data_IF_661558385267
#
_entry.id   IF_661558385267
#
_cell.length_a   1.000
_cell.length_b   1.000
_cell.length_c   1.000
_cell.angle_alpha   90.00
_cell.angle_beta   90.00
_cell.angle_gamma   90.00
#
_symmetry.space_group_name_H-M   'P 1'
#
loop_
_entity.id
_entity.type
_entity.pdbx_description
1 polymer ?
#
# COMPACT_ATOMS: atom_id res chain seq x y z
N UNK A 1 -1.41 -7.76 28.31
CA UNK A 1 -2.59 -7.72 29.01
C UNK A 1 -2.65 -9.51 28.81
N UNK A 2 -3.09 -10.37 29.88
CA UNK A 2 -3.42 -12.07 29.52
C UNK A 2 -4.74 -12.13 29.80
N UNK A 3 -5.18 -12.93 29.28
CA UNK A 3 -7.11 -13.54 29.07
C UNK A 3 -6.76 -14.56 28.83
N UNK A 4 -8.14 -15.47 29.31
CA UNK A 4 -8.43 -17.18 28.92
C UNK A 4 -9.41 -16.60 28.12
N UNK A 5 -9.95 -17.89 26.95
CA UNK A 5 -10.58 -17.90 26.02
C UNK A 5 -11.46 -19.38 25.99
N UNK A 6 -12.64 -18.86 25.86
CA UNK A 6 -13.84 -19.64 26.22
C UNK A 6 -14.52 -19.76 24.95
N UNK A 7 -14.65 -20.65 24.30
CA UNK A 7 -14.96 -21.11 22.89
C UNK A 7 -16.37 -21.88 23.48
N UNK A 8 -17.80 -21.26 23.22
CA UNK A 8 -19.34 -22.14 23.53
C UNK A 8 -19.89 -22.35 22.59
N UNK A 9 -21.11 -22.96 22.58
CA UNK A 9 -21.28 -23.67 21.05
C UNK A 9 -22.62 -22.56 20.31
N UNK A 10 -22.56 -23.07 18.87
CA UNK A 10 -23.44 -22.01 18.76
C UNK A 10 -23.30 -20.45 18.54
N UNK A 11 -21.87 -20.37 17.69
CA UNK A 11 -21.69 -18.72 17.63
C UNK A 11 -21.68 -18.13 18.71
N UNK A 12 -21.20 -18.61 19.99
CA UNK A 12 -21.08 -17.54 21.41
C UNK A 12 -19.35 -17.97 21.74
N UNK A 13 -18.84 -16.62 22.05
CA UNK A 13 -17.33 -17.02 22.47
C UNK A 13 -16.82 -15.98 23.78
N UNK A 14 -16.28 -16.53 24.70
CA UNK A 14 -16.23 -15.86 25.53
C UNK A 14 -14.38 -15.10 25.90
N UNK A 15 -13.83 -14.27 26.34
CA UNK A 15 -12.53 -13.72 27.04
C UNK A 15 -12.61 -13.61 28.83
N UNK A 16 -11.98 -14.21 29.24
CA UNK A 16 -12.00 -13.81 31.18
C UNK A 16 -10.34 -12.87 30.66
N UNK A 17 -10.69 -11.89 31.60
CA UNK A 17 -9.46 -11.35 31.66
C UNK A 17 -8.73 -11.74 33.02
N UNK A 18 -6.98 -11.91 32.81
CA UNK A 18 -6.88 -12.01 34.38
C UNK A 18 -6.10 -10.89 35.13
N UNK A 19 -6.83 -10.59 36.44
CA UNK A 19 -6.58 -9.74 37.27
C UNK A 19 -5.12 -9.76 37.82
N UNK A 20 -4.39 -8.42 38.07
CA UNK A 20 -3.35 -8.12 38.50
C UNK A 20 -3.03 -8.95 39.99
N UNK A 21 -4.10 -8.90 40.78
CA UNK A 21 -4.32 -9.61 42.03
C UNK A 21 -5.90 -10.23 42.50
N UNK A 22 -5.71 -11.21 43.18
CA UNK A 22 -7.13 -11.51 43.47
C UNK A 22 -6.97 -11.78 45.47
N UNK A 23 -7.90 -11.12 46.05
CA UNK A 23 -8.47 -11.34 47.29
C UNK A 23 -8.21 -12.90 47.90
N UNK A 24 -8.79 -13.70 46.96
CA UNK A 24 -9.26 -15.27 46.62
C UNK A 24 -9.36 -15.57 45.61
N UNK A 25 -9.29 -16.95 45.55
CA UNK A 25 -9.91 -17.97 44.17
C UNK A 25 -11.39 -17.59 43.50
N UNK A 26 -12.05 -17.32 44.74
CA UNK A 26 -13.78 -16.61 44.55
C UNK A 26 -13.81 -15.46 44.01
N UNK A 27 -12.57 -14.89 44.12
CA UNK A 27 -12.88 -12.94 43.16
C UNK A 27 -13.49 -13.34 42.25
N UNK A 28 -14.32 -12.38 41.74
CA UNK A 28 -15.21 -11.92 40.42
C UNK A 28 -14.08 -11.32 39.76
N UNK A 29 -14.65 -12.50 38.21
CA UNK A 29 -13.06 -12.00 37.36
C UNK A 29 -14.35 -11.50 35.73
N UNK A 30 -13.92 -10.11 35.63
CA UNK A 30 -13.90 -9.97 34.37
C UNK A 30 -14.20 -10.65 33.19
N UNK A 31 -15.50 -10.86 32.27
CA UNK A 31 -15.55 -11.46 31.42
C UNK A 31 -16.40 -10.62 29.78
N UNK A 32 -15.66 -11.04 29.11
CA UNK A 32 -16.30 -10.39 27.82
C UNK A 32 -16.83 -11.27 27.22
N UNK A 33 -18.02 -11.29 26.76
CA UNK A 33 -18.33 -11.85 25.56
C UNK A 33 -19.18 -11.95 24.06
N UNK A 34 -19.06 -12.36 22.96
CA UNK A 34 -19.60 -12.12 21.88
C UNK A 34 -20.40 -13.25 21.46
N UNK A 35 -21.66 -12.65 21.29
CA UNK A 35 -22.56 -13.81 20.84
C UNK A 35 -22.89 -13.33 19.30
N UNK A 36 -23.45 -14.27 18.64
CA UNK A 36 -23.98 -14.23 16.84
C UNK A 36 -25.13 -14.44 16.98
N UNK A 37 -26.26 -13.17 16.73
CA UNK A 37 -27.52 -13.63 16.89
C UNK A 37 -27.66 -13.07 15.06
N UNK A 38 -27.84 -14.28 14.15
CA UNK A 38 -28.17 -13.97 12.96
C UNK A 38 -26.57 -13.20 12.16
N UNK A 39 -26.96 -11.73 11.41
CA UNK A 39 -26.03 -11.14 11.10
C UNK A 39 -25.71 -10.25 11.53
N UNK A 40 -26.02 -10.02 13.04
CA UNK A 40 -25.42 -8.96 14.23
C UNK A 40 -24.46 -9.40 15.66
N UNK A 41 -23.51 -8.87 15.59
CA UNK A 41 -22.84 -9.01 16.93
C UNK A 41 -23.65 -8.70 18.26
N UNK A 42 -23.10 -9.10 19.03
CA UNK A 42 -23.92 -8.57 20.22
C UNK A 42 -22.68 -8.60 21.21
N UNK A 43 -22.54 -8.03 22.07
CA UNK A 43 -21.16 -8.12 22.92
C UNK A 43 -22.11 -8.05 24.47
N UNK A 44 -21.54 -8.81 25.23
CA UNK A 44 -21.84 -8.47 26.78
C UNK A 44 -20.34 -8.36 27.82
N UNK A 45 -20.47 -7.83 28.75
CA UNK A 45 -19.22 -7.15 30.11
C UNK A 45 -19.72 -7.85 31.29
N UNK A 46 -19.45 -8.75 31.85
CA UNK A 46 -19.77 -9.07 33.66
C UNK A 46 -18.94 -9.73 33.89
N UNK A 47 -19.24 -10.36 35.05
CA UNK A 47 -18.51 -11.02 35.39
C UNK A 47 -18.64 -12.30 35.98
N UNK A 48 -17.59 -13.54 35.99
CA UNK A 48 -17.76 -15.01 36.29
C UNK A 48 -18.53 -15.21 37.25
N UNK A 49 -19.74 -16.23 37.38
CA UNK A 49 -20.06 -16.19 38.98
C UNK A 49 -19.92 -17.94 39.36
N UNK A 50 -18.53 -17.43 39.49
CA UNK A 50 -18.21 -19.03 40.56
C UNK A 50 -18.29 -18.80 42.10
N UNK A 51 -19.25 -17.55 42.46
CA UNK A 51 -20.05 -17.54 43.54
C UNK A 51 -21.12 -16.70 43.27
N UNK A 52 -22.36 -16.59 44.27
CA UNK A 52 -23.61 -16.21 44.25
C UNK A 52 -23.16 -14.93 44.74
N UNK A 53 -23.26 -13.75 43.83
CA UNK A 53 -23.20 -12.41 44.41
C UNK A 53 -24.33 -11.94 44.95
N UNK A 54 -24.61 -11.60 46.21
CA UNK A 54 -25.59 -10.44 46.55
C UNK A 54 -25.24 -8.99 46.33
N UNK A 55 -24.16 -8.68 46.23
CA UNK A 55 -23.74 -7.61 45.41
C UNK A 55 -22.37 -7.62 44.46
N UNK A 56 -22.51 -6.94 43.40
CA UNK A 56 -21.21 -6.73 42.39
C UNK A 56 -21.02 -5.24 42.52
N UNK A 57 -19.93 -4.68 42.83
CA UNK A 57 -19.22 -3.65 42.65
C UNK A 57 -18.16 -3.45 41.66
N UNK A 58 -18.02 -2.20 41.09
CA UNK A 58 -16.93 -1.60 40.58
C UNK A 58 -16.25 -0.71 41.63
N UNK A 59 -14.87 -0.56 42.42
CA UNK A 59 -14.11 0.56 42.75
C UNK A 59 -13.08 0.88 42.00
N UNK A 60 -13.06 2.26 42.01
CA UNK A 60 -12.41 3.06 40.87
C UNK A 60 -12.19 4.33 41.64
N UNK A 61 -10.72 4.88 42.11
CA UNK A 61 -10.94 6.27 42.80
C UNK A 61 -11.40 6.06 44.50
N UNK A 62 -11.48 5.10 45.01
CA UNK A 62 -12.31 4.98 45.76
C UNK A 62 -13.90 5.54 46.19
N UNK A 63 -14.71 5.51 45.09
CA UNK A 63 -15.56 5.23 44.49
C UNK A 63 -16.39 4.20 43.99
N UNK A 64 -17.37 3.89 44.55
CA UNK A 64 -18.16 2.13 44.84
C UNK A 64 -19.21 2.47 43.62
N UNK A 65 -19.29 1.76 43.00
CA UNK A 65 -20.41 1.98 41.82
C UNK A 65 -20.94 0.28 41.31
N UNK A 66 -22.28 0.31 41.64
CA UNK A 66 -22.66 -0.85 41.18
C UNK A 66 -22.61 -1.52 39.69
N UNK A 67 -22.34 -2.80 39.64
CA UNK A 67 -21.95 -3.22 38.71
C UNK A 67 -22.80 -4.38 38.10
N UNK A 68 -23.76 -4.29 37.69
CA UNK A 68 -25.24 -5.22 37.33
C UNK A 68 -24.36 -5.87 35.79
N UNK A 69 -23.27 -5.93 35.40
CA UNK A 69 -22.81 -6.61 34.27
C UNK A 69 -23.71 -5.71 32.73
N UNK A 70 -23.07 -5.70 31.48
CA UNK A 70 -23.88 -5.46 30.66
C UNK A 70 -23.96 -6.26 29.57
N UNK A 71 -25.30 -6.53 28.99
CA UNK A 71 -25.72 -7.97 28.22
C UNK A 71 -26.34 -7.17 27.05
N UNK A 72 -26.21 -8.04 25.52
CA UNK A 72 -26.39 -8.21 24.62
C UNK A 72 -26.49 -6.56 23.95
N UNK A 73 -25.75 -6.05 24.35
CA UNK A 73 -25.51 -4.40 23.62
C UNK A 73 -24.95 -4.80 22.57
N UNK A 74 -25.06 -3.74 21.40
CA UNK A 74 -24.20 -3.61 20.27
C UNK A 74 -22.67 -2.92 20.73
N UNK A 75 -22.21 -3.37 20.15
CA UNK A 75 -20.47 -2.47 20.32
C UNK A 75 -20.38 -1.23 20.39
N UNK A 76 -20.80 -0.34 19.63
CA UNK A 76 -20.78 0.91 19.58
C UNK A 76 -21.57 1.83 20.80
N UNK A 77 -22.65 0.79 21.77
CA UNK A 77 -23.62 1.21 22.91
C UNK A 77 -22.45 0.78 24.22
N UNK A 78 -21.43 0.13 24.20
CA UNK A 78 -20.85 -0.07 25.10
C UNK A 78 -20.25 0.82 26.08
N UNK A 79 -19.96 1.99 24.94
CA UNK A 79 -20.05 3.72 25.38
C UNK A 79 -20.50 3.99 26.41
N UNK A 80 -21.84 3.95 26.87
CA UNK A 80 -22.66 4.63 27.94
C UNK A 80 -22.85 3.51 29.57
N UNK A 81 -21.03 2.79 29.49
CA UNK A 81 -21.81 1.51 30.61
C UNK A 81 -20.93 2.61 31.66
N UNK A 82 -21.02 2.54 32.87
CA UNK A 82 -20.33 2.83 33.97
C UNK A 82 -18.48 2.22 33.97
N UNK A 83 -18.18 0.91 33.75
CA UNK A 83 -17.00 0.36 33.27
C UNK A 83 -16.61 0.54 32.26
N UNK A 84 -17.13 1.40 31.50
CA UNK A 84 -16.59 1.78 30.01
C UNK A 84 -15.99 3.57 30.13
N UNK A 85 -16.45 3.88 30.99
CA UNK A 85 -16.60 5.08 31.38
C UNK A 85 -14.52 5.55 32.23
N UNK A 86 -14.85 4.64 32.74
CA UNK A 86 -14.00 4.20 33.73
C UNK A 86 -12.30 3.79 32.60
N UNK A 87 -13.01 2.77 31.91
CA UNK A 87 -12.20 1.93 31.05
C UNK A 87 -11.23 3.39 30.03
N UNK A 88 -12.17 4.08 29.65
CA UNK A 88 -11.65 5.30 28.85
C UNK A 88 -10.55 6.63 29.24
N UNK A 89 -10.56 6.64 30.59
CA UNK A 89 -9.47 7.71 31.62
C UNK A 89 -8.85 8.14 30.61
N UNK A 90 -8.92 9.37 30.56
CA UNK A 90 -7.93 10.47 29.83
C UNK A 90 -6.33 10.44 30.26
N UNK A 91 -5.40 9.77 29.12
CA UNK A 91 -3.98 9.57 29.63
C UNK A 91 -3.57 8.60 29.78
N UNK A 92 -1.67 8.43 29.54
CA UNK A 92 -1.03 7.38 29.24
C UNK A 92 -1.09 6.45 31.20
N UNK A 93 -1.95 6.56 32.01
CA UNK A 93 -1.47 5.95 33.21
C UNK A 93 -2.44 5.23 33.64
N UNK A 94 -2.31 3.90 33.73
CA UNK A 94 -2.52 2.74 33.86
C UNK A 94 -3.79 2.72 34.82
N UNK A 95 -4.95 2.85 34.10
CA UNK A 95 -6.51 3.09 35.10
C UNK A 95 -6.28 1.77 36.02
N UNK A 96 -6.52 1.97 37.37
CA UNK A 96 -6.81 0.62 38.56
C UNK A 96 -7.86 1.02 38.97
N UNK A 97 -8.95 -0.26 38.49
CA UNK A 97 -10.11 -0.31 39.26
C UNK A 97 -10.35 -2.03 39.72
N UNK A 98 -10.83 -2.00 41.25
CA UNK A 98 -11.22 -3.81 41.28
C UNK A 98 -12.81 -4.24 41.21
N UNK A 99 -13.06 -4.76 40.15
CA UNK A 99 -14.07 -5.51 40.69
C UNK A 99 -14.31 -6.75 42.11
N UNK A 100 -15.31 -5.89 42.71
CA UNK A 100 -15.38 -6.59 44.29
C UNK A 100 -16.59 -7.21 44.17
N UNK A 101 -16.95 -8.40 44.43
CA UNK A 101 -18.67 -9.47 45.17
C UNK A 101 -18.51 -9.61 46.71
N UNK A 102 -19.78 -9.61 47.22
CA UNK A 102 -20.22 -9.43 48.43
C UNK A 102 -20.80 -11.14 48.45
N UNK A 103 -20.16 -12.28 48.66
CA UNK A 103 -21.17 -13.41 48.36
C UNK A 103 -21.94 -13.76 50.09
N UNK A 104 -22.69 -14.73 50.10
CA UNK A 104 -24.02 -14.94 50.57
C UNK A 104 -23.86 -15.43 52.34
N UNK A 105 -21.82 -15.04 52.56
CA UNK A 105 -21.33 -15.05 53.77
C UNK A 105 -21.27 -13.65 54.69
N UNK A 106 -21.49 -12.74 53.63
CA UNK A 106 -21.08 -10.92 53.79
C UNK A 106 -19.31 -10.88 53.78
N UNK A 107 -19.04 -11.96 52.94
CA UNK A 107 -17.62 -11.70 52.93
C UNK A 107 -17.07 -10.98 51.64
N UNK A 108 -16.04 -10.58 51.64
CA UNK A 108 -15.82 -9.06 50.46
C UNK A 108 -14.43 -10.00 49.54
N UNK A 109 -14.70 -10.35 48.24
CA UNK A 109 -13.85 -10.91 47.75
C UNK A 109 -13.62 -10.14 46.22
N UNK A 110 -12.15 -9.29 45.65
CA UNK A 110 -11.85 -8.97 45.19
C UNK A 110 -10.75 -9.10 44.23
N UNK A 111 -10.87 -8.57 42.83
CA UNK A 111 -10.03 -9.11 41.85
C UNK A 111 -9.51 -7.64 40.75
N UNK A 112 -8.24 -7.10 41.16
CA UNK A 112 -7.94 -6.00 41.03
C UNK A 112 -6.78 -5.68 39.28
N UNK A 113 -7.56 -5.13 38.69
CA UNK A 113 -7.15 -4.84 37.22
C UNK A 113 -6.07 -3.31 36.82
N UNK A 114 -5.29 -3.75 35.85
CA UNK A 114 -4.42 -2.38 35.92
C UNK A 114 -4.39 -2.97 34.26
N UNK A 115 -4.21 -1.65 33.26
CA UNK A 115 -3.41 -1.35 31.78
C UNK A 115 -4.92 -2.10 31.17
N UNK A 116 -6.27 -2.48 31.66
CA UNK A 116 -7.21 -3.05 30.60
C UNK A 116 -7.67 -1.45 30.51
N UNK A 117 -7.95 -1.61 29.13
CA UNK A 117 -8.54 -0.43 28.08
C UNK A 117 -9.60 -0.55 27.16
N UNK A 118 -10.34 0.01 27.13
CA UNK A 118 -11.91 -0.26 25.80
C UNK A 118 -11.08 -0.70 24.64
N UNK A 119 -10.12 -0.43 23.85
CA UNK A 119 -9.54 -0.80 22.88
C UNK A 119 -8.76 -2.50 23.18
N UNK A 120 -8.17 -2.75 24.42
CA UNK A 120 -7.59 -4.07 24.66
C UNK A 120 -8.51 -5.47 24.74
N UNK A 121 -10.04 -4.96 25.47
CA UNK A 121 -11.27 -5.74 25.64
C UNK A 121 -11.42 -5.83 24.12
N UNK A 122 -12.06 -4.72 23.51
CA UNK A 122 -12.48 -4.88 22.06
C UNK A 122 -11.28 -5.70 21.12
N UNK A 123 -9.75 -5.57 20.87
CA UNK A 123 -8.74 -6.38 20.54
C UNK A 123 -8.90 -8.01 20.61
N UNK A 124 -8.84 -8.18 21.87
CA UNK A 124 -9.13 -9.63 21.98
C UNK A 124 -10.72 -10.01 21.91
N UNK A 125 -11.35 -9.22 21.78
CA UNK A 125 -13.45 -9.77 21.10
C UNK A 125 -12.85 -9.93 19.79
N UNK A 126 -12.20 -8.98 18.95
CA UNK A 126 -12.10 -9.16 17.47
C UNK A 126 -11.16 -10.15 16.95
N UNK A 127 -9.97 -10.54 17.79
CA UNK A 127 -9.09 -11.93 17.51
C UNK A 127 -9.76 -12.95 17.85
N UNK A 128 -9.78 -13.11 18.98
CA UNK A 128 -10.25 -14.80 19.63
C UNK A 128 -11.83 -14.74 19.01
N UNK A 129 -13.00 -13.85 18.99
CA UNK A 129 -14.10 -14.63 18.83
C UNK A 129 -14.33 -13.76 17.54
N UNK A 130 -13.55 -13.05 16.78
CA UNK A 130 -14.28 -12.82 14.93
C UNK A 130 -15.36 -11.53 15.54
N UNK A 131 -15.43 -10.44 16.64
CA UNK A 131 -16.38 -9.04 16.19
C UNK A 131 -16.41 -8.37 15.31
N UNK A 132 -17.03 -8.19 14.79
CA UNK A 132 -17.12 -7.04 14.09
C UNK A 132 -17.84 -5.64 14.13
N UNK A 133 -17.64 -4.50 14.08
CA UNK A 133 -18.53 -3.31 13.35
C UNK A 133 -18.14 -2.03 14.80
N UNK A 134 -17.84 -0.97 14.89
CA UNK A 134 -17.08 -0.17 15.86
C UNK A 134 -17.01 0.30 17.16
N UNK A 135 -16.31 0.16 18.06
CA UNK A 135 -15.05 0.95 17.87
C UNK A 135 -14.05 -0.19 17.78
N UNK A 136 -14.45 -1.67 17.63
CA UNK A 136 -13.74 -2.63 17.00
C UNK A 136 -13.06 -1.86 16.14
N UNK A 137 -11.60 -1.04 16.08
CA UNK A 137 -10.77 -1.25 14.87
C UNK A 137 -10.09 -2.61 14.91
N UNK A 138 -10.68 -3.02 13.66
CA UNK A 138 -9.99 -4.60 13.34
C UNK A 138 -8.13 -4.47 13.44
N UNK A 139 -7.90 -5.46 14.41
CA UNK A 139 -6.62 -5.56 14.15
C UNK A 139 -6.04 -5.56 12.89
N UNK A 140 -4.36 -5.33 12.63
CA UNK A 140 -3.72 -5.52 11.68
C UNK A 140 -3.75 -6.43 10.52
N UNK A 141 -3.91 -7.99 11.55
CA UNK A 141 -4.53 -9.03 11.28
C UNK A 141 -5.75 -9.16 10.35
N UNK A 142 -6.98 -8.54 11.17
CA UNK A 142 -8.60 -8.93 11.30
C UNK A 142 -8.40 -7.66 9.78
N UNK A 143 -8.41 -6.73 9.49
CA UNK A 143 -8.22 -5.74 8.39
C UNK A 143 -7.42 -6.73 7.22
N UNK A 144 -6.41 -7.28 7.18
CA UNK A 144 -5.89 -8.32 6.75
C UNK A 144 -7.13 -9.23 6.11
N UNK A 145 -7.31 -9.76 6.83
CA UNK A 145 -8.48 -11.05 6.71
C UNK A 145 -9.64 -10.54 5.93
N UNK A 146 -10.10 -9.17 6.02
CA UNK A 146 -11.61 -8.82 5.50
C UNK A 146 -10.70 -8.46 4.11
N UNK A 147 -9.43 -7.86 3.79
CA UNK A 147 -9.22 -7.32 2.50
C UNK A 147 -8.89 -8.82 1.98
N UNK A 148 -8.50 -9.49 1.94
CA UNK A 148 -8.16 -11.07 1.40
C UNK A 148 -9.84 -11.70 1.03
N UNK A 149 -10.65 -11.58 1.99
CA UNK A 149 -12.19 -11.94 1.79
C UNK A 149 -12.50 -11.12 0.68
N UNK A 150 -11.73 -10.18 0.34
CA UNK A 150 -12.91 -9.37 -1.04
C UNK A 150 -12.43 -10.22 -2.26
N UNK A 151 -11.57 -11.14 -2.45
CA UNK A 151 -11.12 -12.16 -3.49
C UNK A 151 -10.59 -11.13 -4.54
N UNK A 152 -10.20 -10.08 -4.54
CA UNK A 152 -9.77 -9.31 -5.82
C UNK A 152 -8.68 -9.93 -6.56
N UNK A 153 -9.19 -9.60 -8.02
CA UNK A 153 -8.27 -10.55 -8.80
C UNK A 153 -6.76 -9.68 -8.84
N UNK A 154 -5.98 -10.44 -9.67
CA UNK A 154 -4.52 -9.45 -9.67
C UNK A 154 -4.67 -8.48 -10.56
N UNK A 155 -5.72 -8.78 -11.26
CA UNK A 155 -6.05 -7.10 -12.67
C UNK A 155 -6.46 -5.94 -11.62
N UNK A 156 -7.66 -6.44 -11.17
CA UNK A 156 -8.77 -5.70 -9.73
C UNK A 156 -7.79 -4.52 -9.04
N UNK A 157 -6.60 -5.36 -8.29
CA UNK A 157 -5.50 -5.37 -7.60
C UNK A 157 -4.49 -3.95 -8.32
N UNK A 158 -4.22 -4.26 -9.09
CA UNK A 158 -3.49 -3.73 -10.36
C UNK A 158 -4.14 -2.01 -10.63
N UNK A 159 -5.41 -2.29 -10.95
CA UNK A 159 -6.26 -1.05 -11.41
C UNK A 159 -6.43 -0.44 -10.21
N UNK A 160 -7.06 -0.91 -8.95
CA UNK A 160 -6.56 -0.01 -7.77
C UNK A 160 -5.45 0.86 -7.52
N UNK A 161 -4.04 0.18 -7.75
CA UNK A 161 -2.88 0.73 -7.30
C UNK A 161 -2.66 2.11 -8.53
N UNK A 162 -3.23 1.61 -9.70
CA UNK A 162 -3.10 2.84 -10.85
C UNK A 162 -3.90 4.08 -11.02
N UNK A 163 -5.17 3.59 -9.70
CA UNK A 163 -6.22 5.07 -9.42
C UNK A 163 -5.09 5.71 -8.10
N UNK A 164 -4.88 4.94 -7.39
CA UNK A 164 -3.96 5.78 -6.51
C UNK A 164 -2.91 6.46 -6.52
N UNK A 165 -2.03 5.78 -7.23
CA UNK A 165 -1.15 6.60 -8.50
C UNK A 165 -1.36 7.34 -9.17
N UNK A 166 -2.82 7.44 -9.92
CA UNK A 166 -2.71 8.73 -10.87
C UNK A 166 -3.00 10.08 -9.95
N UNK A 167 -3.58 9.60 -8.59
CA UNK A 167 -4.16 10.61 -7.98
C UNK A 167 -3.25 11.15 -6.99
N UNK A 168 -2.25 10.61 -6.11
CA UNK A 168 -1.30 10.88 -5.20
C UNK A 168 0.81 10.96 -5.79
N UNK A 169 0.54 10.42 -7.05
CA UNK A 169 1.97 10.09 -7.45
C UNK A 169 2.30 10.67 -8.79
N UNK A 170 3.22 10.55 -9.08
CA UNK A 170 3.37 9.91 -10.43
C UNK A 170 4.20 8.83 -11.22
N UNK A 171 4.10 8.03 -10.43
CA UNK A 171 4.26 6.63 -10.82
C UNK A 171 4.06 5.88 -12.09
N UNK A 172 4.96 5.77 -12.77
CA UNK A 172 5.19 5.08 -14.27
C UNK A 172 4.55 3.80 -14.01
N UNK A 173 4.75 3.21 -13.73
CA UNK A 173 4.39 1.53 -13.20
C UNK A 173 4.21 1.28 -11.81
N UNK A 174 3.28 0.58 -11.37
CA UNK A 174 2.94 -0.31 -10.11
C UNK A 174 3.20 -1.54 -10.49
N UNK A 175 3.57 -2.06 -11.24
CA UNK A 175 4.16 -3.71 -10.81
C UNK A 175 2.77 -4.45 -11.26
N UNK A 176 3.51 -5.78 -10.23
CA UNK A 176 2.24 -6.23 -10.28
C UNK A 176 2.06 -6.98 -9.13
N UNK A 177 2.99 -7.04 -7.92
CA UNK A 177 2.48 -7.51 -6.71
C UNK A 177 1.55 -6.82 -5.77
N UNK A 178 1.85 -6.99 -4.77
CA UNK A 178 1.14 -6.16 -3.55
C UNK A 178 0.90 -5.02 -3.24
N UNK A 179 0.22 -4.00 -2.39
CA UNK A 179 0.14 -2.86 -2.22
C UNK A 179 1.56 -3.09 -1.25
N UNK A 180 1.98 -1.37 -1.84
CA UNK A 180 3.31 -1.22 -1.03
C UNK A 180 2.97 -0.16 -0.08
N UNK A 181 3.80 -0.26 0.90
CA UNK A 181 3.77 0.88 2.33
C UNK A 181 3.42 1.94 1.39
N UNK A 182 4.00 2.60 1.20
CA UNK A 182 4.05 4.05 -0.11
C UNK A 182 2.18 3.64 -0.66
N UNK A 183 1.43 2.79 -0.89
CA UNK A 183 0.29 2.73 -1.66
C UNK A 183 -0.65 2.30 -0.25
N UNK A 184 -0.34 1.93 0.33
CA UNK A 184 -0.95 1.57 1.76
C UNK A 184 -1.03 3.18 2.69
N UNK A 185 -0.05 4.47 2.34
CA UNK A 185 -0.07 5.60 2.82
C UNK A 185 -1.29 6.11 1.81
N UNK A 186 -1.81 6.08 0.57
CA UNK A 186 -2.50 6.48 -0.15
C UNK A 186 -3.79 6.09 -0.08
N UNK A 187 -3.98 5.01 0.32
CA UNK A 187 -5.48 4.47 0.82
C UNK A 187 -5.77 4.85 2.16
N UNK A 188 -4.94 5.59 2.69
CA UNK A 188 -5.86 6.22 4.11
C UNK A 188 -5.89 7.77 3.22
N UNK A 189 -5.16 8.23 2.65
CA UNK A 189 -5.67 9.68 2.03
C UNK A 189 -7.18 10.02 1.16
N UNK A 190 -6.34 8.24 0.74
CA UNK A 190 -8.17 8.55 -0.19
C UNK A 190 -9.37 8.29 0.21
N UNK A 191 -9.23 7.44 1.68
CA UNK A 191 -10.60 6.50 2.51
C UNK A 191 -10.92 8.48 3.13
N UNK A 192 -9.98 9.01 3.74
CA UNK A 192 -10.32 10.32 4.39
C UNK A 192 -10.87 11.10 3.26
N UNK A 193 -10.40 11.35 1.74
CA UNK A 193 -10.57 12.28 1.29
C UNK A 193 -11.98 12.38 0.34
N UNK A 194 -12.96 10.83 0.73
CA UNK A 194 -13.53 10.29 0.19
C UNK A 194 -14.76 9.78 1.03
N UNK A 195 -15.18 10.60 2.07
CA UNK A 195 -15.90 10.24 3.01
C UNK A 195 -15.94 9.20 3.79
N UNK A 196 -14.97 8.36 4.04
CA UNK A 196 -14.72 7.18 4.75
C UNK A 196 -13.55 7.35 6.06
N UNK A 197 -13.73 6.15 6.67
CA UNK A 197 -12.35 6.01 7.83
C UNK A 197 -11.52 6.25 7.24
N UNK A 198 -10.45 6.78 7.55
CA UNK A 198 -8.97 6.55 7.33
C UNK A 198 -8.19 5.20 7.60
N UNK A 199 -7.92 4.31 6.72
CA UNK A 199 -7.61 3.26 6.97
C UNK A 199 -6.31 2.71 6.08
N UNK A 200 -5.46 1.95 6.09
CA UNK A 200 -4.31 1.43 5.42
C UNK A 200 -4.74 -0.09 4.76
N UNK A 201 -5.85 -0.47 4.70
CA UNK A 201 -6.46 -1.67 4.37
C UNK A 201 -7.87 -1.76 3.04
N UNK A 202 -7.81 -2.15 2.33
CA UNK A 202 -9.07 -1.74 1.40
C UNK A 202 -10.69 -2.85 2.80
N UNK A 203 -11.50 -2.18 2.44
CA UNK A 203 -13.20 -2.77 2.75
C UNK A 203 -13.59 -2.54 1.64
N UNK A 204 -15.15 -3.33 1.58
CA UNK A 204 -15.82 -3.54 0.14
C UNK A 204 -15.61 -2.16 -0.35
N UNK A 205 -16.41 -1.21 0.49
CA UNK A 205 -17.02 0.14 0.14
C UNK A 205 -15.84 0.82 -0.62
N UNK A 206 -14.75 0.73 -0.28
CA UNK A 206 -13.30 1.81 -0.80
C UNK A 206 -12.93 0.91 -1.75
N UNK A 207 -12.87 -0.70 -2.00
CA UNK A 207 -12.34 -1.65 -3.36
C UNK A 207 -13.16 -0.97 -4.42
N UNK A 208 -14.58 -1.17 -4.01
CA UNK A 208 -15.95 -0.63 -5.38
C UNK A 208 -15.37 0.51 -5.50
N UNK A 209 -15.77 1.97 -4.79
CA UNK A 209 -15.02 2.82 -5.54
C UNK A 209 -13.87 3.01 -6.07
N UNK A 210 -12.79 2.36 -6.00
CA UNK A 210 -11.73 2.59 -6.53
C UNK A 210 -11.81 1.28 -7.84
N UNK A 211 -12.44 0.28 -8.16
CA UNK A 211 -12.71 -0.19 -9.11
C UNK A 211 -13.56 0.41 -10.18
N UNK A 212 -14.34 1.73 -9.78
CA UNK A 212 -15.62 2.42 -10.79
C UNK A 212 -14.94 3.73 -11.32
N UNK A 213 -13.71 3.98 -10.39
CA UNK A 213 -13.18 5.08 -11.08
C UNK A 213 -12.48 4.91 -12.32
N UNK A 214 -12.72 5.99 -13.28
CA UNK A 214 -12.21 5.96 -14.49
C UNK A 214 -10.76 6.58 -14.79
N UNK A 215 -9.96 5.69 -14.34
CA UNK A 215 -8.29 5.55 -14.67
C UNK A 215 -8.34 5.81 -16.67
N UNK A 216 -7.75 7.09 -16.39
CA UNK A 216 -7.23 7.33 -17.94
C UNK A 216 -5.79 7.64 -17.65
N UNK A 217 -4.93 6.73 -18.40
CA UNK A 217 -3.61 6.82 -17.79
C UNK A 217 -2.96 8.15 -18.12
N UNK A 218 -2.35 9.06 -17.23
CA UNK A 218 -1.78 10.06 -17.43
C UNK A 218 -0.26 9.87 -18.68
N UNK A 219 -0.87 9.53 -20.14
CA UNK A 219 0.00 10.23 -20.93
C UNK A 219 0.75 11.39 -20.03
N UNK A 220 2.04 11.37 -19.80
CA UNK A 220 2.66 12.50 -19.27
C UNK A 220 2.85 13.35 -20.22
N UNK A 221 2.22 14.97 -20.89
CA UNK A 221 1.67 15.49 -22.20
C UNK A 221 3.03 16.36 -22.25
N UNK A 222 4.02 15.63 -22.52
CA UNK A 222 5.34 16.44 -22.63
C UNK A 222 4.82 17.71 -23.76
N UNK A 223 3.56 17.61 -24.43
CA UNK A 223 2.94 18.23 -25.32
C UNK A 223 2.58 19.83 -25.05
N UNK A 224 3.20 20.86 -24.51
CA UNK A 224 2.98 22.06 -23.97
C UNK A 224 3.71 22.47 -22.53
N UNK A 225 4.48 22.09 -22.23
CA UNK A 225 5.26 22.13 -20.69
C UNK A 225 6.26 23.36 -21.04
N UNK A 226 6.49 24.33 -20.58
CA UNK A 226 7.63 25.34 -20.43
C UNK A 226 9.05 24.53 -20.36
N UNK A 227 10.02 24.45 -21.40
CA UNK A 227 10.94 23.74 -21.38
C UNK A 227 11.11 22.41 -22.17
N UNK A 228 10.17 22.36 -22.80
CA UNK A 228 10.24 21.29 -24.03
C UNK A 228 9.61 21.53 -25.15
N UNK A 229 11.28 20.95 -26.16
CA UNK A 229 10.99 21.64 -27.85
C UNK A 229 10.68 20.13 -28.35
N UNK A 230 9.92 19.73 -29.44
CA UNK A 230 9.88 18.79 -30.08
C UNK A 230 10.02 18.97 -31.15
N UNK A 231 10.46 18.10 -31.94
CA UNK A 231 10.79 17.71 -33.29
C UNK A 231 10.60 16.19 -33.38
N UNK A 232 9.34 16.27 -34.48
CA UNK A 232 8.58 14.96 -34.79
C UNK A 232 8.20 14.00 -33.79
N UNK A 233 8.48 12.98 -33.49
CA UNK A 233 8.57 12.05 -32.83
C UNK A 233 9.34 12.01 -31.80
N UNK A 234 10.09 12.89 -31.72
CA UNK A 234 11.45 13.28 -30.17
C UNK A 234 10.60 14.83 -29.34
N UNK A 235 11.09 14.40 -28.80
CA UNK A 235 11.10 15.75 -27.74
C UNK A 235 12.34 16.14 -26.47
N UNK A 236 12.80 17.14 -26.26
CA UNK A 236 14.46 17.59 -25.91
C UNK A 236 13.47 18.18 -24.39
N UNK A 237 14.36 18.23 -23.30
CA UNK A 237 13.91 18.92 -21.84
C UNK A 237 14.92 19.01 -20.88
N UNK A 238 15.36 20.03 -20.13
CA UNK A 238 15.58 19.81 -19.04
C UNK A 238 15.25 18.84 -17.93
N UNK A 239 15.99 18.10 -17.37
CA UNK A 239 15.42 17.15 -16.42
C UNK A 239 15.57 17.86 -15.22
N UNK A 240 15.15 18.75 -14.46
CA UNK A 240 15.55 19.09 -13.40
C UNK A 240 15.41 18.30 -12.12
N UNK A 241 14.86 17.25 -12.15
CA UNK A 241 15.14 16.18 -10.88
C UNK A 241 16.19 16.02 -10.89
N UNK A 242 16.76 15.33 -11.99
CA UNK A 242 18.09 14.48 -11.83
C UNK A 242 19.04 15.63 -12.58
N UNK A 243 19.34 16.69 -12.74
CA UNK A 243 20.27 17.93 -13.33
C UNK A 243 20.62 17.32 -14.51
N UNK A 244 19.94 16.95 -15.33
CA UNK A 244 19.72 16.09 -16.65
C UNK A 244 19.52 16.99 -17.87
N UNK A 245 20.10 16.69 -19.07
CA UNK A 245 18.89 16.85 -20.07
C UNK A 245 18.73 15.78 -20.84
N UNK A 246 17.44 15.74 -21.50
CA UNK A 246 17.23 14.68 -21.84
C UNK A 246 16.49 14.41 -23.55
N UNK A 247 16.61 13.35 -23.95
CA UNK A 247 15.23 13.53 -25.42
C UNK A 247 14.57 12.86 -24.90
N UNK A 248 13.76 12.35 -25.35
CA UNK A 248 12.39 11.12 -25.36
C UNK A 248 11.53 11.09 -26.60
N UNK A 249 11.04 9.71 -27.13
CA UNK A 249 10.57 9.44 -28.04
C UNK A 249 9.66 8.00 -27.75
N UNK A 250 7.88 8.50 -27.87
CA UNK A 250 7.21 7.37 -27.30
C UNK A 250 6.89 6.24 -28.55
N UNK A 251 6.42 5.26 -28.27
CA UNK A 251 6.51 4.05 -29.28
C UNK A 251 5.33 3.89 -29.86
N UNK A 252 5.17 3.64 -31.18
CA UNK A 252 4.75 3.98 -32.38
C UNK A 252 3.56 2.51 -32.54
N UNK A 253 4.28 1.79 -32.04
CA UNK A 253 3.29 0.44 -31.69
C UNK A 253 4.03 -0.68 -30.96
N UNK A 254 3.32 -1.41 -30.06
CA UNK A 254 3.31 -2.57 -28.97
C UNK A 254 2.46 -4.09 -29.28
N UNK A 255 3.33 -5.04 -29.44
CA UNK A 255 2.78 -6.08 -29.32
C UNK A 255 3.03 -6.77 -28.30
N UNK A 256 2.36 -7.41 -27.55
CA UNK A 256 2.13 -8.43 -25.80
C UNK A 256 2.45 -7.37 -24.85
N UNK A 257 2.80 -5.88 -25.44
CA UNK A 257 2.38 -4.80 -23.95
C UNK A 257 0.85 -4.37 -24.12
N UNK A 258 0.48 -5.16 -22.92
CA UNK A 258 -0.41 -4.81 -22.38
C UNK A 258 -0.05 -3.64 -21.09
N UNK A 259 0.14 -2.29 -21.46
CA UNK A 259 0.20 -0.98 -20.32
C UNK A 259 -1.01 -0.04 -20.41
N UNK A 260 -1.21 0.57 -19.35
CA UNK A 260 -1.33 1.73 -19.12
C UNK A 260 -0.52 3.08 -19.59
N UNK A 261 0.50 2.86 -19.42
CA UNK A 261 1.69 3.70 -19.80
C UNK A 261 1.77 3.52 -21.35
N UNK A 262 2.13 4.64 -21.92
CA UNK A 262 2.77 3.99 -22.94
C UNK A 262 3.94 4.25 -23.41
N UNK A 263 4.89 3.19 -23.93
CA UNK A 263 6.35 3.03 -23.40
C UNK A 263 7.05 3.68 -23.98
N UNK A 264 8.10 4.21 -23.22
CA UNK A 264 9.12 5.31 -23.92
C UNK A 264 10.26 4.83 -23.85
N UNK A 265 11.12 5.46 -24.73
CA UNK A 265 12.58 5.37 -24.75
C UNK A 265 13.27 6.96 -24.67
N UNK A 266 14.37 7.16 -23.58
CA UNK A 266 15.00 7.97 -23.45
C UNK A 266 16.54 7.86 -23.10
N UNK A 267 17.08 9.14 -23.49
CA UNK A 267 18.45 9.27 -23.58
C UNK A 267 18.86 11.20 -22.88
N UNK A 268 19.57 10.35 -22.19
CA UNK A 268 20.07 11.36 -21.27
C UNK A 268 21.14 12.03 -21.57
N UNK A 269 21.96 13.14 -20.98
CA UNK A 269 23.42 13.66 -20.90
C UNK A 269 23.35 14.41 -19.34
N UNK A 270 24.02 13.90 -19.18
CA UNK A 270 24.55 14.94 -17.44
C UNK A 270 26.08 15.71 -17.84
N UNK A 271 25.85 17.04 -17.62
CA UNK A 271 26.84 17.68 -17.82
C UNK A 271 27.98 17.81 -17.12
N UNK A 272 28.12 17.44 -16.05
CA UNK A 272 28.84 17.00 -14.78
C UNK A 272 29.63 15.60 -15.10
N UNK A 273 29.25 14.84 -15.79
CA UNK A 273 30.03 13.59 -15.97
C UNK A 273 31.19 13.45 -17.39
N UNK A 274 32.17 13.09 -16.35
CA UNK A 274 33.71 12.70 -16.88
C UNK A 274 33.22 11.99 -18.41
N UNK A 275 33.82 12.11 -19.22
CA UNK A 275 33.45 11.92 -20.26
C UNK A 275 32.28 11.85 -21.44
N UNK A 276 32.56 11.29 -22.60
CA UNK A 276 31.03 11.42 -23.49
C UNK A 276 30.32 10.05 -22.94
N UNK A 277 30.12 9.92 -21.86
CA UNK A 277 29.10 8.98 -21.63
C UNK A 277 27.47 9.66 -21.48
N UNK A 278 26.69 8.90 -22.37
CA UNK A 278 25.34 8.64 -22.04
C UNK A 278 24.18 7.76 -21.07
N UNK A 279 23.34 8.14 -20.69
CA UNK A 279 22.45 7.51 -19.87
C UNK A 279 21.39 6.94 -21.15
N UNK A 280 21.50 5.51 -21.14
CA UNK A 280 19.83 4.84 -22.22
C UNK A 280 19.15 4.44 -21.13
N UNK A 281 17.81 4.71 -21.51
CA UNK A 281 16.91 3.92 -20.83
C UNK A 281 16.04 3.86 -22.70
N UNK A 282 16.05 1.86 -22.74
CA UNK A 282 15.74 1.68 -24.27
C UNK A 282 14.13 1.50 -24.05
N UNK A 283 13.51 1.32 -22.89
CA UNK A 283 12.13 0.75 -22.70
C UNK A 283 11.69 0.99 -21.52
N UNK A 284 10.93 2.35 -20.84
CA UNK A 284 10.56 2.59 -19.53
C UNK A 284 8.45 2.80 -20.08
N UNK A 285 7.84 2.07 -18.63
CA UNK A 285 8.12 1.28 -17.88
C UNK A 285 8.42 0.05 -18.76
N UNK A 286 9.66 -0.79 -18.10
CA UNK A 286 10.02 -2.07 -18.55
C UNK A 286 9.28 -2.99 -17.84
N UNK A 287 8.76 -3.99 -18.98
CA UNK A 287 7.91 -5.19 -19.26
C UNK A 287 8.73 -6.61 -19.58
N UNK A 288 9.61 -6.63 -19.64
CA UNK A 288 10.91 -7.66 -20.24
C UNK A 288 10.65 -8.24 -19.28
N UNK A 289 11.27 -9.73 -18.84
CA UNK A 289 12.09 -10.51 -18.15
C UNK A 289 13.67 -10.43 -18.35
N UNK A 290 14.12 -10.50 -17.36
CA UNK A 290 15.76 -10.69 -17.35
C UNK A 290 16.38 -11.70 -17.42
N UNK A 291 15.63 -12.97 -17.38
CA UNK A 291 16.07 -14.26 -17.10
C UNK A 291 16.23 -14.36 -18.91
N UNK A 292 15.69 -13.54 -19.84
CA UNK A 292 15.61 -14.05 -21.30
C UNK A 292 16.20 -12.97 -21.63
N UNK A 293 16.68 -12.96 -22.55
CA UNK A 293 17.78 -12.15 -23.34
C UNK A 293 16.78 -11.17 -24.06
N UNK A 294 17.59 -9.84 -23.87
CA UNK A 294 16.35 -8.69 -24.84
C UNK A 294 17.39 -7.89 -25.67
N UNK A 295 16.77 -7.29 -26.76
CA UNK A 295 17.66 -7.05 -27.99
C UNK A 295 16.44 -5.83 -28.67
N UNK A 296 17.79 -4.69 -28.81
CA UNK A 296 17.19 -3.50 -29.73
C UNK A 296 17.78 -3.64 -31.39
N UNK A 297 17.65 -3.76 -32.20
CA UNK A 297 17.37 -3.57 -33.78
C UNK A 297 17.31 -2.29 -33.91
N UNK A 298 18.57 -1.35 -34.74
CA UNK A 298 18.58 -0.05 -35.10
C UNK A 298 19.19 -0.14 -36.20
N UNK A 299 18.78 -0.21 -37.33
CA UNK A 299 19.92 -0.19 -38.83
C UNK A 299 20.22 -1.58 -38.90
N UNK A 300 19.52 -2.47 -38.62
CA UNK A 300 19.72 -3.87 -38.87
C UNK A 300 21.26 -4.51 -37.86
N UNK A 301 21.41 -3.22 -37.33
CA UNK A 301 22.42 -3.99 -35.89
C UNK A 301 21.62 -4.39 -34.70
N UNK A 302 21.90 -5.53 -34.27
CA UNK A 302 21.54 -5.94 -32.90
C UNK A 302 22.31 -5.08 -31.33
N UNK A 303 21.76 -4.66 -30.89
CA UNK A 303 22.24 -4.37 -29.76
C UNK A 303 21.75 -5.41 -28.41
N UNK A 304 22.42 -6.01 -27.53
CA UNK A 304 22.27 -6.42 -26.61
C UNK A 304 21.74 -6.12 -25.27
N UNK A 305 20.56 -6.08 -24.44
CA UNK A 305 19.98 -4.98 -23.50
C UNK A 305 20.15 -5.98 -22.68
N UNK A 306 20.12 -5.63 -21.06
CA UNK A 306 19.51 -6.10 -19.96
C UNK A 306 19.18 -5.14 -19.23
N UNK A 307 18.23 -5.63 -17.96
CA UNK A 307 17.68 -4.85 -16.82
C UNK A 307 18.49 -4.74 -16.04
N UNK A 308 18.78 -3.08 -15.51
CA UNK A 308 19.30 -2.46 -14.64
C UNK A 308 18.87 -1.43 -13.63
N UNK A 309 18.58 -1.84 -12.36
CA UNK A 309 17.97 -1.07 -11.72
C UNK A 309 16.59 -0.66 -12.18
N UNK A 310 15.95 -1.67 -12.69
CA UNK A 310 14.03 -1.56 -13.12
C UNK A 310 14.25 -0.99 -14.92
N UNK A 311 15.73 -0.81 -15.16
CA UNK A 311 15.76 0.26 -16.56
C UNK A 311 16.23 -0.88 -17.86
N UNK A 312 15.76 -0.85 -18.91
CA UNK A 312 16.33 -1.46 -19.85
C UNK A 312 17.56 -0.82 -20.54
N UNK A 313 18.70 -1.55 -20.44
CA UNK A 313 19.94 -0.61 -21.35
C UNK A 313 20.91 -1.66 -21.71
N UNK A 314 21.36 -0.86 -22.32
CA UNK A 314 23.12 -1.69 -23.52
C UNK A 314 23.53 -2.66 -22.29
N UNK A 315 23.92 -3.42 -22.45
CA UNK A 315 25.34 -4.43 -21.59
C UNK A 315 26.48 -3.73 -21.55
N UNK A 316 27.10 -2.90 -22.54
CA UNK A 316 28.35 -2.53 -22.76
C UNK A 316 28.77 -1.23 -22.47
N UNK A 317 27.83 -0.32 -21.99
CA UNK A 317 28.08 1.06 -21.88
C UNK A 317 28.76 1.79 -21.28
N UNK A 318 30.08 0.78 -20.75
CA UNK A 318 31.42 1.68 -20.14
C UNK A 318 32.30 2.51 -20.33
N UNK A 319 31.90 2.82 -21.86
CA UNK A 319 32.83 3.06 -22.82
C UNK A 319 31.74 4.50 -23.78
N UNK A 320 32.46 5.80 -23.55
CA UNK A 320 31.54 6.52 -24.54
C UNK A 320 31.82 6.23 -26.36
N UNK A 321 32.43 4.83 -26.74
CA UNK A 321 32.82 4.55 -28.11
C UNK A 321 31.26 4.35 -28.22
N UNK A 322 30.80 2.93 -27.10
CA UNK A 322 29.15 2.07 -26.88
C UNK A 322 28.09 3.38 -27.01
N UNK A 323 28.21 4.47 -26.68
CA UNK A 323 27.17 5.35 -27.11
C UNK A 323 27.47 5.73 -28.29
N UNK A 324 28.70 6.75 -29.04
CA UNK A 324 28.34 6.92 -29.90
C UNK A 324 27.71 5.92 -30.95
N UNK A 325 28.16 5.00 -31.28
CA UNK A 325 27.81 3.66 -32.36
C UNK A 325 26.28 3.74 -32.11
N UNK A 326 25.51 3.51 -30.87
CA UNK A 326 24.08 3.27 -30.86
C UNK A 326 23.63 4.88 -31.36
N UNK A 327 24.34 6.05 -30.73
CA UNK A 327 23.57 7.18 -31.53
C UNK A 327 23.87 7.51 -32.57
N UNK A 328 24.85 6.76 -33.65
CA UNK A 328 25.03 6.87 -35.07
C UNK A 328 24.12 5.87 -35.59
N UNK A 329 23.89 4.90 -34.50
CA UNK A 329 22.70 3.93 -35.60
C UNK A 329 21.15 4.27 -35.61
N UNK A 330 20.90 4.71 -34.54
CA UNK A 330 19.52 5.39 -34.78
C UNK A 330 19.41 6.73 -35.26
N UNK A 331 20.54 7.92 -35.51
CA UNK A 331 20.67 8.43 -36.46
C UNK A 331 20.19 7.92 -38.48
N UNK A 332 20.77 7.11 -38.09
CA UNK A 332 20.63 6.30 -39.31
C UNK A 332 19.98 5.31 -39.77
N UNK A 333 19.09 5.16 -38.90
CA UNK A 333 17.90 3.96 -38.94
C UNK A 333 16.66 4.48 -39.44
N UNK A 334 15.34 4.29 -39.55
CA UNK A 334 13.98 4.61 -39.59
C UNK A 334 13.53 4.44 -38.36
N UNK A 335 13.50 3.10 -37.74
CA UNK A 335 13.25 2.71 -36.19
C UNK A 335 14.28 2.13 -35.11
N UNK A 336 13.78 1.95 -34.39
CA UNK A 336 13.95 1.16 -33.41
C UNK A 336 13.26 0.49 -32.27
N UNK A 337 14.01 -1.21 -33.02
CA UNK A 337 12.84 -1.98 -32.73
C UNK A 337 13.35 -2.88 -31.19
N UNK A 338 12.42 -3.20 -30.12
CA UNK A 338 12.99 -3.98 -29.00
C UNK A 338 12.36 -5.03 -28.54
N UNK A 339 12.60 -6.53 -28.68
CA UNK A 339 12.20 -7.49 -28.75
C UNK A 339 12.64 -7.95 -27.29
N UNK A 340 11.72 -8.62 -26.96
CA UNK A 340 11.98 -9.72 -25.30
C UNK A 340 10.82 -10.94 -25.30
N UNK A 341 11.12 -11.71 -23.88
CA UNK A 341 10.02 -12.45 -23.45
C UNK A 341 9.37 -11.02 -22.29
N UNK A 342 7.91 -11.21 -22.15
CA UNK A 342 7.16 -10.84 -21.41
C UNK A 342 7.67 -10.44 -19.96
N UNK A 343 7.81 -9.87 -18.79
CA UNK A 343 8.08 -9.88 -17.54
C UNK A 343 7.04 -11.20 -17.09
N UNK A 344 5.72 -11.00 -17.32
CA UNK A 344 4.49 -12.22 -16.21
C UNK A 344 3.91 -13.27 -17.81
N UNK A 345 4.61 -13.05 -18.71
CA UNK A 345 4.15 -13.99 -19.33
C UNK A 345 5.38 -14.42 -20.64
N UNK A 346 5.37 -15.95 -20.65
CA UNK A 346 6.10 -16.53 -22.13
C UNK A 346 5.79 -15.99 -23.05
N UNK A 347 5.39 -15.15 -23.46
CA UNK A 347 5.05 -14.69 -24.97
C UNK A 347 6.00 -13.48 -25.36
N UNK A 348 6.20 -13.10 -26.32
CA UNK A 348 6.90 -12.46 -27.04
C UNK A 348 6.22 -11.21 -27.14
N UNK A 349 7.26 -9.95 -26.49
CA UNK A 349 7.13 -8.46 -26.35
C UNK A 349 7.82 -7.42 -27.24
N UNK A 350 7.20 -7.03 -28.32
CA UNK A 350 7.66 -6.33 -29.02
C UNK A 350 7.21 -4.78 -28.95
N UNK A 351 8.49 -4.22 -28.96
CA UNK A 351 7.95 -2.41 -28.74
C UNK A 351 8.98 -1.38 -30.36
N UNK A 352 8.10 -0.90 -30.25
CA UNK A 352 8.78 0.13 -31.76
C UNK A 352 8.94 1.48 -31.86
N UNK A 353 9.97 2.04 -31.89
CA UNK A 353 10.31 3.54 -31.57
C UNK A 353 10.50 4.21 -33.26
N UNK A 354 9.97 5.45 -33.39
CA UNK A 354 10.42 5.96 -34.45
C UNK A 354 11.90 6.52 -34.51
N UNK A 355 12.66 7.19 -35.28
CA UNK A 355 13.98 7.96 -35.10
C UNK A 355 13.73 9.00 -36.53
N UNK A 356 12.40 9.43 -36.66
CA UNK A 356 12.17 10.77 -37.14
C UNK A 356 12.26 11.97 -36.13
N UNK A 357 12.83 12.77 -36.40
CA UNK A 357 13.40 14.08 -34.97
C UNK A 357 14.49 13.66 -34.65
N UNK A 358 15.10 12.56 -34.48
CA UNK A 358 15.67 12.01 -33.35
C UNK A 358 17.53 13.03 -33.27
N UNK A 359 17.56 13.50 -34.77
CA UNK A 359 18.83 14.48 -34.74
C UNK A 359 18.95 15.13 -34.35
N UNK A 360 17.59 16.33 -34.23
CA UNK A 360 17.38 17.25 -33.99
C UNK A 360 17.16 17.97 -32.51
N UNK A 361 16.53 16.57 -32.24
CA UNK A 361 16.25 16.41 -30.87
C UNK A 361 17.35 16.43 -29.77
N UNK A 362 18.63 15.14 -30.58
CA UNK A 362 19.71 15.23 -30.23
C UNK A 362 20.43 16.41 -29.71
N UNK A 363 20.60 16.87 -31.04
CA UNK A 363 21.35 18.20 -31.11
C UNK A 363 21.30 19.32 -29.94
N UNK A 364 19.68 19.25 -30.07
CA UNK A 364 19.09 20.26 -29.01
C UNK A 364 19.72 20.18 -27.65
N UNK A 365 19.56 18.44 -26.67
CA UNK A 365 19.88 18.38 -25.34
C UNK A 365 21.55 18.10 -25.74
N UNK A 366 22.26 17.85 -26.53
CA UNK A 366 23.79 18.36 -26.47
C UNK A 366 24.00 19.91 -26.01
N UNK A 367 23.40 20.81 -27.22
CA UNK A 367 23.65 22.08 -27.15
C UNK A 367 23.17 22.57 -25.19
N UNK A 368 22.28 22.33 -24.99
CA UNK A 368 21.28 22.63 -23.98
C UNK A 368 22.29 21.88 -22.50
N UNK A 369 22.59 21.10 -22.48
CA UNK A 369 23.61 20.22 -21.68
C UNK A 369 24.75 20.67 -22.01
N UNK A 370 25.66 21.70 -22.34
CA UNK A 370 26.95 22.09 -22.89
C UNK A 370 27.89 20.83 -23.15
N UNK A 371 27.13 20.02 -24.21
CA UNK A 371 28.37 18.66 -24.33
C UNK A 371 28.45 18.85 -26.21
N UNK A 372 29.82 19.04 -26.30
CA UNK A 372 29.89 19.43 -28.05
C UNK A 372 30.51 18.53 -28.29
N UNK A 373 30.84 17.59 -27.49
CA UNK A 373 32.24 16.33 -28.03
C UNK A 373 30.90 15.01 -28.46
N UNK A 374 29.25 14.99 -27.80
CA UNK A 374 28.89 14.04 -27.70
C UNK A 374 28.12 14.70 -29.80
N UNK A 375 27.72 15.85 -29.67
CA UNK A 375 27.28 16.68 -30.72
C UNK A 375 28.37 16.09 -31.79
N UNK A 376 29.85 15.54 -32.05
CA UNK A 376 29.79 15.12 -33.15
C UNK A 376 29.87 13.65 -33.36
N UNK A 377 29.49 13.03 -32.94
CA UNK A 377 28.49 12.08 -33.30
C UNK A 377 27.66 12.18 -34.32
N UNK A 378 26.63 13.16 -34.00
CA UNK A 378 26.31 12.89 -35.97
C UNK A 378 26.47 13.76 -36.92
N UNK A 379 28.26 13.65 -36.99
CA UNK A 379 28.42 14.03 -38.13
C UNK A 379 28.76 12.80 -39.09
#
# INVERSE_FOLDING_TARGET
MKYEVIKGDQGSCSVIFEPRSKTSDDAPLLVAKYKTSGKKGLVSIEATRDGDWEQLQIVHQNQRDKFSGVFDVKPKNLESEPLWTILQGDGDDAVLFHLTGRDGNDEFHSASYTNLTTTGITAALANECGAKGGPFQPSEIGSLEEEEALELKPRDIRHIRWVLNQKYSNAEDVGLGDFTGRERDMLVEYASSNGHEPTRYLNKAIAEQLLEEKFKPKRKDLRGEPGFKRFDDWISYDDSEDGTCAIVSFAKSTKGFKTYTVPRMEIHADPSARGNSLYFDFVTPNRFNNDFPITATVDGRKIRLNIEDGRVRPVDLRSGFASADIVRAIRRGKEVVIRGTGKNEKAKHVVRFSALGFTAAFNKMAYDCDRPRIREWLR
#
